data_IF_593857775812
#
_entry.id   IF_593857775812
#
_cell.length_a   1.000
_cell.length_b   1.000
_cell.length_c   1.000
_cell.angle_alpha   90.00
_cell.angle_beta   90.00
_cell.angle_gamma   90.00
#
_symmetry.space_group_name_H-M   'P 1'
#
loop_
_entity.id
_entity.type
_entity.pdbx_description
1 polymer ?
#
# COMPACT_ATOMS: atom_id res chain seq x y z
N UNK A 1 15.68 -16.60 -12.95
CA UNK A 1 15.11 -15.51 -12.07
C UNK A 1 13.51 -15.73 -12.92
N UNK A 2 12.45 -15.86 -11.99
CA UNK A 2 11.13 -16.00 -12.33
C UNK A 2 10.66 -14.68 -13.19
N UNK A 3 9.72 -14.53 -14.33
CA UNK A 3 9.32 -13.49 -14.79
C UNK A 3 8.35 -13.08 -14.07
N UNK A 4 8.11 -11.73 -14.48
CA UNK A 4 6.74 -10.63 -13.38
C UNK A 4 5.67 -11.82 -13.54
N UNK A 5 5.25 -12.36 -14.67
CA UNK A 5 4.09 -12.77 -15.09
C UNK A 5 3.91 -14.67 -14.06
N UNK A 6 5.12 -15.32 -14.13
CA UNK A 6 5.58 -16.41 -13.49
C UNK A 6 5.00 -16.20 -11.59
N UNK A 7 5.57 -14.54 -11.17
CA UNK A 7 5.69 -14.43 -9.83
C UNK A 7 3.55 -13.82 -9.70
N UNK A 8 3.40 -13.38 -10.46
CA UNK A 8 1.92 -12.88 -10.09
C UNK A 8 0.70 -14.05 -10.69
N UNK A 9 0.88 -15.34 -11.60
CA UNK A 9 0.36 -16.40 -11.33
C UNK A 9 0.48 -17.07 -10.16
N UNK A 10 1.51 -17.01 -9.30
CA UNK A 10 1.64 -17.63 -8.15
C UNK A 10 0.60 -17.22 -6.97
N UNK A 11 0.01 -16.20 -7.12
CA UNK A 11 -0.82 -15.30 -6.20
C UNK A 11 -1.98 -15.51 -6.38
N UNK A 12 -2.94 -15.35 -5.06
CA UNK A 12 -4.43 -15.55 -5.09
C UNK A 12 -5.05 -14.08 -5.28
N UNK A 13 -6.09 -14.35 -5.79
CA UNK A 13 -7.31 -13.17 -6.47
C UNK A 13 -6.74 -12.02 -5.61
N UNK A 14 -6.84 -12.49 -4.26
CA UNK A 14 -6.92 -10.97 -3.21
C UNK A 14 -5.68 -10.34 -3.13
N UNK A 15 -4.66 -11.17 -3.37
CA UNK A 15 -3.00 -11.00 -3.34
C UNK A 15 -3.23 -9.86 -4.55
N UNK A 16 -3.89 -10.53 -5.93
CA UNK A 16 -3.34 -9.74 -7.15
C UNK A 16 -4.36 -8.78 -6.99
N UNK A 17 -5.40 -8.66 -6.46
CA UNK A 17 -5.98 -7.25 -6.29
C UNK A 17 -5.34 -5.96 -5.74
N UNK A 18 -4.83 -6.51 -4.39
CA UNK A 18 -3.76 -5.70 -3.12
C UNK A 18 -2.39 -5.25 -4.72
N UNK A 19 -1.79 -5.92 -4.65
CA UNK A 19 -0.81 -5.71 -5.84
C UNK A 19 -1.20 -4.95 -6.97
N UNK A 20 -2.57 -4.63 -7.82
CA UNK A 20 -3.29 -3.89 -8.23
C UNK A 20 -3.07 -2.19 -8.04
N UNK A 21 -4.02 -2.36 -6.51
CA UNK A 21 -4.36 -1.07 -6.12
C UNK A 21 -3.02 -0.73 -5.80
N UNK A 22 -1.96 -1.15 -4.96
CA UNK A 22 -0.51 -0.50 -4.81
C UNK A 22 -0.13 0.33 -6.25
N UNK A 23 0.03 -0.82 -7.20
CA UNK A 23 0.22 -0.18 -8.62
C UNK A 23 -0.24 1.00 -9.07
N UNK A 24 -1.40 0.98 -8.96
CA UNK A 24 -2.64 2.08 -9.53
C UNK A 24 -2.30 3.46 -8.35
N UNK A 25 -1.96 2.99 -7.17
CA UNK A 25 -1.41 4.39 -6.09
C UNK A 25 -0.19 4.74 -6.63
N UNK A 26 0.62 3.80 -6.89
CA UNK A 26 2.18 4.38 -7.41
C UNK A 26 2.27 5.27 -8.48
N UNK A 27 1.06 4.79 -9.61
CA UNK A 27 1.42 5.88 -10.77
C UNK A 27 0.46 6.97 -10.50
N UNK A 28 -0.40 7.06 -9.44
CA UNK A 28 -1.52 8.47 -9.07
C UNK A 28 -0.33 8.84 -8.61
N UNK A 29 0.49 8.89 -7.71
CA UNK A 29 1.21 9.49 -7.03
C UNK A 29 2.58 9.98 -8.04
N UNK A 30 3.09 9.55 -9.01
CA UNK A 30 4.10 9.67 -9.74
C UNK A 30 3.49 10.68 -10.77
N UNK A 31 1.94 10.21 -11.18
CA UNK A 31 1.27 11.26 -12.48
C UNK A 31 1.17 12.69 -11.15
N UNK A 32 0.82 12.58 -10.46
CA UNK A 32 0.50 14.18 -9.65
C UNK A 32 2.18 14.81 -9.02
N UNK A 33 2.89 14.24 -9.01
CA UNK A 33 4.15 14.66 -8.56
C UNK A 33 4.97 15.12 -9.70
N UNK A 34 4.51 14.52 -11.20
CA UNK A 34 4.66 15.21 -12.40
C UNK A 34 4.08 16.68 -13.12
N UNK A 35 2.71 16.30 -12.40
CA UNK A 35 2.03 17.70 -13.06
C UNK A 35 2.24 19.11 -11.72
N UNK A 36 2.98 18.21 -10.79
CA UNK A 36 3.07 19.34 -9.34
C UNK A 36 4.45 19.96 -10.37
N UNK A 37 5.56 19.09 -10.31
CA UNK A 37 6.97 19.96 -10.97
C UNK A 37 6.38 20.58 -11.56
N UNK A 38 5.71 20.43 -13.09
CA UNK A 38 5.46 21.00 -14.20
C UNK A 38 4.66 22.66 -14.20
N UNK A 39 4.51 22.46 -13.09
CA UNK A 39 3.41 23.93 -12.18
C UNK A 39 4.73 24.86 -11.93
N UNK A 40 5.07 24.05 -10.27
CA UNK A 40 5.71 24.68 -9.02
C UNK A 40 7.24 24.42 -8.87
N UNK A 41 7.66 23.79 -9.49
CA UNK A 41 8.57 23.41 -9.20
C UNK A 41 9.10 22.25 -8.34
N UNK A 42 7.68 21.65 -7.71
CA UNK A 42 7.70 20.67 -6.52
C UNK A 42 8.21 21.52 -5.32
N UNK A 43 6.65 21.72 -4.25
CA UNK A 43 6.52 22.31 -3.15
C UNK A 43 5.50 21.91 -2.52
N UNK A 44 5.33 20.70 -2.37
CA UNK A 44 3.82 19.98 -1.67
C UNK A 44 3.68 18.76 -2.24
N UNK A 45 4.45 17.42 -1.27
CA UNK A 45 4.02 16.11 -1.55
C UNK A 45 2.10 16.07 -1.14
N UNK A 46 1.59 15.68 -1.92
CA UNK A 46 0.69 15.66 -2.30
C UNK A 46 0.21 13.98 -2.17
N UNK A 47 0.91 12.78 -1.77
CA UNK A 47 0.46 11.59 -1.85
C UNK A 47 -1.15 11.04 -2.20
N UNK A 48 -1.83 10.48 -2.67
CA UNK A 48 -2.45 9.64 -2.31
C UNK A 48 -2.92 9.12 -1.06
N UNK A 49 -3.62 9.40 -0.14
CA UNK A 49 -3.99 9.29 1.11
C UNK A 49 -4.67 8.11 1.25
N UNK A 50 -5.08 6.96 0.32
CA UNK A 50 -5.48 5.88 0.97
C UNK A 50 -6.99 5.60 0.60
N UNK A 51 -7.82 4.46 1.14
CA UNK A 51 -8.83 4.93 1.35
C UNK A 51 -8.99 4.04 2.53
N UNK A 52 -10.42 3.97 3.57
CA UNK A 52 -10.76 2.97 4.76
C UNK A 52 -11.19 1.94 4.29
N UNK A 53 -10.55 0.52 3.82
CA UNK A 53 -11.23 -0.58 3.54
C UNK A 53 -12.16 -1.05 4.61
N UNK A 54 -12.59 -2.17 4.66
CA UNK A 54 -13.78 -3.01 5.59
C UNK A 54 -12.71 -3.93 6.11
N UNK A 55 -13.27 -4.21 7.39
CA UNK A 55 -12.08 -4.93 8.34
C UNK A 55 -11.75 -6.35 7.68
N UNK A 56 -12.88 -7.13 7.15
CA UNK A 56 -12.21 -8.25 6.26
C UNK A 56 -11.61 -8.14 5.27
N UNK A 57 -11.28 -6.90 4.44
CA UNK A 57 -10.36 -6.56 3.61
C UNK A 57 -9.05 -6.17 4.32
N UNK A 58 -9.00 -5.65 4.98
CA UNK A 58 -8.15 -4.89 6.06
C UNK A 58 -6.93 -6.10 6.67
N UNK A 59 -7.80 -7.18 7.10
CA UNK A 59 -6.80 -8.21 7.44
C UNK A 59 -6.69 -8.86 6.25
N UNK A 60 -7.05 -8.98 4.99
CA UNK A 60 -6.28 -9.52 4.30
C UNK A 60 -5.14 -9.06 3.33
N UNK A 61 -5.34 -7.63 3.73
CA UNK A 61 -4.19 -6.75 3.09
C UNK A 61 -2.64 -6.91 4.35
N UNK A 62 -3.27 -6.86 5.73
CA UNK A 62 -2.06 -7.33 6.56
C UNK A 62 -1.58 -8.50 6.82
N UNK A 63 -2.26 -9.45 6.55
CA UNK A 63 -1.68 -10.70 6.14
C UNK A 63 -0.98 -10.71 5.09
N UNK A 64 -1.32 -9.87 4.05
CA UNK A 64 -0.53 -10.13 3.02
C UNK A 64 1.07 -9.17 2.87
N UNK A 65 0.83 -8.12 3.42
CA UNK A 65 2.02 -7.23 3.45
C UNK A 65 2.99 -7.99 4.83
N UNK A 66 2.42 -9.07 5.75
CA UNK A 66 3.53 -9.53 6.72
C UNK A 66 4.43 -10.47 6.34
N UNK A 67 3.71 -10.84 4.93
CA UNK A 67 4.22 -12.08 4.19
C UNK A 67 5.50 -11.68 3.26
N UNK A 68 5.45 -9.88 3.24
CA UNK A 68 6.45 -9.60 2.33
C UNK A 68 8.16 -8.90 3.51
N UNK A 69 7.82 -8.92 4.62
CA UNK A 69 8.22 -8.48 5.70
C UNK A 69 9.32 -9.37 5.18
N UNK A 70 11.00 -9.01 5.72
CA UNK A 70 12.05 -9.69 6.52
C UNK A 70 11.83 -10.20 7.80
N UNK A 71 12.62 -11.13 7.93
CA UNK A 71 12.50 -11.96 9.38
C UNK A 71 12.98 -11.21 10.27
N UNK A 72 12.41 -11.17 11.15
CA UNK A 72 12.13 -10.03 12.33
C UNK A 72 11.60 -8.56 12.08
N UNK A 73 11.07 -7.87 11.27
CA UNK A 73 10.90 -7.15 10.72
C UNK A 73 9.27 -7.20 11.70
N UNK A 74 8.89 -5.73 11.90
CA UNK A 74 7.27 -5.87 12.39
C UNK A 74 6.69 -4.63 11.55
N UNK A 75 5.08 -4.94 11.38
CA UNK A 75 4.58 -4.27 10.31
C UNK A 75 4.18 -2.52 10.90
N UNK A 76 4.79 -1.86 10.18
CA UNK A 76 4.18 -0.72 10.13
C UNK A 76 3.46 0.43 9.79
N UNK A 77 2.74 1.64 9.81
CA UNK A 77 1.54 2.14 9.58
C UNK A 77 1.83 2.19 7.73
N UNK A 78 3.05 2.67 7.71
CA UNK A 78 4.17 3.09 5.85
C UNK A 78 3.58 1.69 5.49
N UNK A 79 3.78 0.10 5.97
CA UNK A 79 3.37 -0.74 4.94
C UNK A 79 2.13 -0.98 4.48
N UNK A 80 0.78 -0.86 5.20
CA UNK A 80 -0.07 -0.71 4.66
C UNK A 80 -0.97 0.40 4.14
N UNK A 81 -0.13 1.60 4.27
CA UNK A 81 -0.45 2.56 3.42
C UNK A 81 0.10 2.31 1.58
N UNK A 82 1.27 1.97 1.41
CA UNK A 82 1.78 1.27 0.18
C UNK A 82 0.69 0.33 -0.54
N UNK A 83 -0.59 -0.30 0.46
CA UNK A 83 -1.41 -1.12 0.03
C UNK A 83 -2.34 -0.22 -0.68
N UNK A 84 -2.72 1.16 -0.21
CA UNK A 84 -3.87 1.93 -0.08
C UNK A 84 -4.45 2.39 0.91
N UNK A 85 -4.01 1.54 2.20
CA UNK A 85 -4.72 1.93 3.21
C UNK A 85 -4.73 3.27 3.82
N UNK A 86 -5.68 4.22 4.54
CA UNK A 86 -5.08 5.26 4.81
C UNK A 86 -4.66 5.42 6.00
N UNK A 87 -4.12 6.68 6.18
CA UNK A 87 -2.63 6.81 7.38
C UNK A 87 -3.71 6.58 8.86
N UNK A 88 -4.93 6.94 8.76
CA UNK A 88 -5.35 7.09 10.43
C UNK A 88 -5.91 5.13 10.58
N UNK A 89 -6.49 4.27 9.48
CA UNK A 89 -6.72 3.27 9.66
C UNK A 89 -5.04 2.45 9.83
N UNK A 90 -4.27 2.96 9.23
CA UNK A 90 -2.95 1.74 9.15
C UNK A 90 -2.52 2.32 10.57
N UNK A 91 -2.65 2.96 11.40
CA UNK A 91 -1.85 3.55 12.48
C UNK A 91 -2.30 3.46 13.81
N UNK A 92 -3.96 3.35 13.54
CA UNK A 92 -4.72 2.61 14.20
C UNK A 92 -4.42 1.34 14.36
N UNK A 93 -4.22 0.55 13.20
CA UNK A 93 -4.14 -1.30 13.50
C UNK A 93 -2.45 -1.02 14.04
N UNK A 94 -1.62 -0.52 13.41
CA UNK A 94 -0.15 -0.96 13.87
C UNK A 94 0.28 -0.17 15.43
N UNK A 95 -0.72 0.55 15.91
CA UNK A 95 -0.62 1.26 17.34
C UNK A 95 -1.36 1.59 18.05
N UNK A 96 -3.05 1.65 17.80
CA UNK A 96 -3.91 1.48 18.48
C UNK A 96 -3.53 0.60 19.77
N UNK A 97 -3.54 1.06 21.17
CA UNK A 97 -3.44 0.64 21.93
C UNK A 97 -5.25 -0.36 22.43
N UNK A 98 -4.71 -1.42 23.03
CA UNK A 98 -5.84 -2.50 23.03
C UNK A 98 -7.09 -2.39 22.27
N UNK A 99 -7.98 -4.05 21.68
CA UNK A 99 -9.14 -4.26 21.75
C UNK A 99 -9.55 -5.12 23.12
#
# INVERSE_FOLDING_TARGET
MASEWEELEKLSKDELIIELVKSRRAMRNMCRLLDEISKDGASHYLYDRGEKPSEEWLSKIVSYAESKLDDGDHLDGSDLERYGVDSETADRYCYGEDW
#
